data_IF_429750537526
#
_entry.id   IF_429750537526
#
_cell.length_a   1.000
_cell.length_b   1.000
_cell.length_c   1.000
_cell.angle_alpha   90.00
_cell.angle_beta   90.00
_cell.angle_gamma   90.00
#
_symmetry.space_group_name_H-M   'P 1'
#
loop_
_entity.id
_entity.type
_entity.pdbx_description
1 polymer ?
#
# COMPACT_ATOMS: atom_id res chain seq x y z
N UNK A 1 23.86 -2.77 -2.53
CA UNK A 1 21.87 -3.16 -3.92
C UNK A 1 21.63 -2.31 -5.15
N UNK A 2 21.34 -1.12 -4.85
CA UNK A 2 20.97 -0.36 -5.90
C UNK A 2 22.20 -0.41 -7.45
N UNK A 3 23.07 -0.61 -6.95
CA UNK A 3 24.11 -0.69 -7.87
C UNK A 3 23.61 -1.93 -8.97
N UNK A 4 23.37 -3.08 -7.98
CA UNK A 4 23.22 -4.23 -8.74
C UNK A 4 21.88 -4.16 -9.31
N UNK A 5 21.05 -3.89 -8.97
CA UNK A 5 19.32 -3.68 -9.53
C UNK A 5 19.74 -2.66 -10.75
N UNK A 6 19.94 -2.18 -10.43
CA UNK A 6 20.23 -1.28 -11.88
C UNK A 6 20.85 -1.66 -13.01
N UNK A 7 22.09 -2.38 -13.07
CA UNK A 7 22.63 -3.51 -14.04
C UNK A 7 22.05 -4.51 -14.51
N UNK A 8 21.52 -5.33 -13.64
CA UNK A 8 20.55 -6.00 -13.58
C UNK A 8 19.25 -5.05 -14.56
N UNK A 9 18.51 -4.85 -14.35
CA UNK A 9 17.67 -4.01 -15.13
C UNK A 9 18.33 -3.72 -16.55
N UNK A 10 19.55 -3.04 -16.60
CA UNK A 10 19.93 -2.98 -18.25
C UNK A 10 20.23 -4.17 -18.58
N UNK A 11 20.55 -5.55 -18.56
CA UNK A 11 20.83 -6.64 -18.86
C UNK A 11 19.11 -7.00 -19.51
N UNK A 12 18.33 -6.99 -18.49
CA UNK A 12 17.23 -7.32 -18.76
C UNK A 12 16.45 -6.83 -20.00
N UNK A 13 16.79 -5.12 -20.39
CA UNK A 13 16.54 -4.27 -21.53
C UNK A 13 17.26 -4.79 -22.83
N UNK A 14 18.12 -5.11 -22.66
CA UNK A 14 19.06 -5.85 -23.68
C UNK A 14 18.13 -7.32 -23.83
N UNK A 15 17.66 -8.01 -23.48
CA UNK A 15 17.32 -9.52 -23.17
C UNK A 15 16.04 -9.32 -24.13
N UNK A 16 15.25 -8.22 -23.38
CA UNK A 16 13.62 -8.03 -24.26
C UNK A 16 13.97 -7.57 -25.35
N UNK A 17 14.87 -7.17 -26.21
CA UNK A 17 14.65 -6.05 -27.22
C UNK A 17 15.68 -7.62 -28.42
N UNK A 18 15.95 -8.55 -27.63
CA UNK A 18 16.92 -9.52 -28.01
C UNK A 18 15.91 -10.43 -28.64
N UNK A 19 14.52 -11.12 -27.85
CA UNK A 19 13.37 -11.69 -27.87
C UNK A 19 12.50 -11.13 -28.42
N UNK A 20 12.47 -9.76 -29.25
CA UNK A 20 10.87 -9.22 -29.83
C UNK A 20 10.32 -8.57 -29.25
N UNK A 21 10.69 -8.46 -27.54
CA UNK A 21 9.87 -7.57 -26.85
C UNK A 21 10.28 -6.71 -26.72
N UNK A 22 9.50 -5.11 -27.20
CA UNK A 22 9.91 -4.10 -27.34
C UNK A 22 9.00 -2.83 -26.08
N UNK A 23 8.75 -3.20 -25.29
CA UNK A 23 7.85 -2.92 -24.12
C UNK A 23 8.51 -3.60 -22.50
N UNK A 24 10.10 -3.45 -22.57
CA UNK A 24 10.52 -3.87 -21.38
C UNK A 24 9.89 -2.91 -20.00
N UNK A 25 9.47 -3.40 -19.10
CA UNK A 25 9.66 -2.60 -17.77
C UNK A 25 10.10 -1.80 -17.39
N UNK A 26 9.77 -0.51 -16.80
CA UNK A 26 10.18 0.59 -16.32
C UNK A 26 11.16 0.28 -15.37
N UNK A 27 12.53 0.98 -14.81
CA UNK A 27 13.24 0.43 -13.17
C UNK A 27 12.44 0.45 -12.29
N UNK A 28 11.40 1.25 -12.26
CA UNK A 28 10.77 1.47 -11.09
C UNK A 28 9.62 0.04 -11.12
N UNK A 29 9.14 -0.27 -12.09
CA UNK A 29 8.56 -1.57 -12.22
C UNK A 29 8.97 -2.72 -11.62
N UNK A 30 10.36 -2.70 -12.67
CA UNK A 30 11.48 -3.96 -12.13
C UNK A 30 12.09 -4.24 -11.07
N UNK A 31 12.30 -3.07 -10.59
CA UNK A 31 12.45 -2.90 -8.92
C UNK A 31 11.50 -3.19 -7.93
N UNK A 32 10.31 -3.29 -8.35
CA UNK A 32 8.97 -4.13 -7.42
C UNK A 32 8.77 -5.13 -8.10
N UNK A 33 9.05 -5.61 -8.88
CA UNK A 33 8.92 -7.24 -9.16
C UNK A 33 10.13 -8.02 -8.48
N UNK A 34 11.36 -7.82 -8.87
CA UNK A 34 12.76 -8.15 -7.83
C UNK A 34 12.44 -8.49 -6.31
N UNK A 35 11.79 -7.03 -5.95
CA UNK A 35 11.62 -7.07 -4.73
C UNK A 35 9.92 -7.81 -3.98
N UNK A 36 9.13 -7.81 -4.64
CA UNK A 36 8.00 -9.05 -5.17
C UNK A 36 8.58 -10.50 -4.77
N UNK A 37 9.04 -11.07 -6.10
CA UNK A 37 9.90 -12.63 -6.61
C UNK A 37 10.87 -12.37 -4.87
N UNK A 38 11.96 -11.94 -4.79
CA UNK A 38 12.80 -11.92 -3.53
C UNK A 38 12.10 -12.06 -2.14
N UNK A 39 10.46 -11.56 -2.13
CA UNK A 39 9.50 -11.78 -1.00
C UNK A 39 8.86 -13.11 -0.68
N UNK A 40 8.09 -13.45 -1.60
CA UNK A 40 7.55 -14.81 -1.90
C UNK A 40 8.54 -16.02 -1.64
N UNK A 41 10.04 -15.80 -2.03
CA UNK A 41 10.97 -17.06 -1.96
C UNK A 41 10.96 -16.77 -0.57
N UNK A 42 10.06 -17.79 0.50
CA UNK A 42 10.49 -18.09 1.68
C UNK A 42 11.82 -19.52 1.87
N UNK A 43 12.87 -18.99 2.45
CA UNK A 43 13.50 -19.97 2.80
C UNK A 43 13.33 -20.71 3.39
N UNK A 44 13.17 -21.90 2.60
CA UNK A 44 13.02 -23.70 2.93
C UNK A 44 13.55 -23.77 4.23
N UNK A 45 14.39 -23.04 4.71
CA UNK A 45 15.82 -23.29 5.87
C UNK A 45 14.45 -22.03 7.44
N UNK A 46 13.25 -22.39 7.60
CA UNK A 46 12.44 -22.03 8.94
C UNK A 46 13.75 -22.05 10.18
N UNK A 47 14.48 -20.95 10.47
CA UNK A 47 14.88 -20.48 11.56
C UNK A 47 13.95 -19.72 11.98
N UNK A 48 13.62 -19.93 13.21
CA UNK A 48 12.37 -19.26 14.14
C UNK A 48 12.94 -18.05 14.50
N UNK A 49 11.95 -16.81 14.06
CA UNK A 49 12.91 -15.37 14.81
C UNK A 49 13.09 -15.85 16.02
N UNK A 50 14.63 -15.31 16.28
CA UNK A 50 14.90 -14.97 17.27
C UNK A 50 13.47 -13.73 17.93
N UNK A 51 13.17 -13.85 19.23
CA UNK A 51 12.79 -13.00 20.26
C UNK A 51 13.76 -12.31 20.75
N UNK A 52 14.32 -11.20 20.22
CA UNK A 52 15.18 -10.17 20.63
C UNK A 52 14.69 -10.10 22.22
N UNK A 53 15.36 -10.55 23.11
CA UNK A 53 15.46 -10.31 24.67
C UNK A 53 15.93 -9.75 25.03
N UNK A 54 16.32 -8.84 25.97
CA UNK A 54 17.18 -7.48 26.32
C UNK A 54 18.62 -8.28 26.44
N UNK A 55 19.55 -7.66 26.16
CA UNK A 55 20.60 -7.40 26.79
C UNK A 55 21.22 -5.93 26.50
N UNK A 56 21.72 -5.61 27.79
CA UNK A 56 21.72 -3.96 28.09
C UNK A 56 22.91 -3.49 27.26
N UNK A 57 22.40 -1.65 27.22
CA UNK A 57 23.79 -1.10 27.24
C UNK A 57 22.91 0.20 28.24
N UNK A 58 23.30 0.30 28.82
CA UNK A 58 23.15 1.61 29.91
C UNK A 58 23.55 2.88 28.92
N UNK A 59 22.62 3.51 28.49
CA UNK A 59 22.80 4.80 27.93
C UNK A 59 21.44 5.52 27.79
N UNK A 60 21.27 6.36 28.47
CA UNK A 60 20.36 6.88 29.34
C UNK A 60 19.95 7.91 27.62
N UNK A 61 19.58 7.64 26.28
CA UNK A 61 18.95 8.55 25.75
C UNK A 61 17.29 8.19 25.83
N UNK A 62 16.39 8.89 25.71
CA UNK A 62 14.92 9.21 25.61
C UNK A 62 15.41 8.26 24.40
N UNK A 63 14.61 7.47 23.88
CA UNK A 63 14.26 6.55 22.73
C UNK A 63 13.04 7.37 22.37
N UNK A 64 13.53 8.46 21.56
CA UNK A 64 11.97 9.47 21.18
C UNK A 64 11.22 8.22 20.26
N UNK A 65 10.39 7.88 20.21
CA UNK A 65 9.34 6.63 19.28
C UNK A 65 9.44 7.44 17.57
N UNK A 66 10.33 7.21 17.21
CA UNK A 66 9.93 7.48 15.38
C UNK A 66 8.64 7.90 15.60
N UNK A 67 7.73 8.62 15.28
CA UNK A 67 6.85 8.71 14.58
C UNK A 67 6.29 7.73 13.78
N UNK A 68 5.47 6.77 14.11
CA UNK A 68 5.17 5.85 13.16
C UNK A 68 3.81 6.37 12.20
N UNK A 69 4.68 6.28 11.05
CA UNK A 69 3.77 7.56 10.01
C UNK A 69 2.81 6.22 9.47
N UNK A 70 1.50 7.02 10.03
CA UNK A 70 0.42 5.84 10.56
C UNK A 70 0.05 5.16 9.41
N UNK A 71 0.44 4.24 9.20
CA UNK A 71 0.18 2.80 7.65
C UNK A 71 -1.18 4.19 7.00
N UNK A 72 -0.37 4.46 5.98
CA UNK A 72 -1.37 4.84 5.11
C UNK A 72 -2.42 3.71 4.91
N UNK A 73 -3.83 3.91 5.09
CA UNK A 73 -5.20 3.11 4.35
C UNK A 73 -4.46 2.21 2.89
N UNK A 74 -4.27 1.08 2.51
CA UNK A 74 -4.16 1.23 1.58
C UNK A 74 -5.12 1.19 0.79
N UNK A 75 -5.50 1.72 -0.60
CA UNK A 75 -6.53 1.49 -1.15
C UNK A 75 -6.90 0.40 -1.74
N UNK A 76 -7.79 -0.88 -1.80
CA UNK A 76 -8.03 -1.57 -2.15
C UNK A 76 -7.69 -1.75 -3.59
N UNK A 77 -7.57 -3.15 -4.06
CA UNK A 77 -7.67 -3.40 -5.52
C UNK A 77 -9.05 -2.85 -6.12
N UNK A 78 -8.80 -2.18 -7.47
CA UNK A 78 -9.71 -1.70 -8.28
C UNK A 78 -10.84 -2.78 -8.35
N UNK A 79 -10.06 -4.51 -8.60
CA UNK A 79 -11.64 -5.26 -9.06
C UNK A 79 -12.37 -5.05 -7.71
N UNK A 80 -12.07 -5.29 -6.26
CA UNK A 80 -12.30 -5.27 -5.06
C UNK A 80 -13.64 -4.13 -5.03
N UNK A 81 -13.07 -3.09 -5.41
CA UNK A 81 -13.91 -1.74 -5.12
C UNK A 81 -15.42 -1.99 -6.12
N UNK A 82 -15.06 -2.24 -7.40
CA UNK A 82 -16.23 -2.23 -8.45
C UNK A 82 -17.03 -3.69 -8.51
N UNK A 83 -16.41 -4.38 -7.67
CA UNK A 83 -17.31 -6.17 -7.80
C UNK A 83 -18.77 -5.67 -6.98
N UNK A 84 -19.71 -5.86 -7.89
CA UNK A 84 -20.97 -5.24 -7.39
C UNK A 84 -21.75 -6.91 -6.74
N UNK A 85 -20.83 -7.98 -6.57
CA UNK A 85 -21.36 -9.16 -5.75
C UNK A 85 -20.75 -8.61 -4.30
N UNK A 86 -19.73 -7.77 -4.02
CA UNK A 86 -19.55 -7.37 -3.00
C UNK A 86 -20.66 -7.03 -2.25
N UNK A 87 -21.10 -6.92 -0.89
CA UNK A 87 -22.06 -5.92 -0.19
C UNK A 87 -20.63 -4.61 0.01
N UNK A 88 -21.00 -3.54 -0.40
CA UNK A 88 -20.25 -2.52 0.44
C UNK A 88 -21.03 -1.82 1.04
N UNK A 89 -21.22 -2.12 2.33
CA UNK A 89 -22.08 -1.27 3.41
C UNK A 89 -20.77 -0.02 3.84
N UNK A 90 -21.71 0.68 4.63
CA UNK A 90 -21.13 1.94 5.62
C UNK A 90 -21.19 1.57 7.14
N UNK A 91 -19.88 1.58 7.44
CA UNK A 91 -19.94 1.45 9.28
C UNK A 91 -19.54 2.39 9.75
N UNK A 92 -19.65 2.44 11.15
CA UNK A 92 -18.95 3.56 12.38
C UNK A 92 -17.75 3.36 12.63
N UNK A 93 -16.89 4.36 12.53
CA UNK A 93 -15.48 3.93 13.39
C UNK A 93 -15.16 5.29 13.44
N UNK A 94 -13.61 5.22 14.05
CA UNK A 94 -13.09 6.72 14.74
C UNK A 94 -13.08 7.39 13.34
N UNK A 95 -12.73 8.70 13.75
CA UNK A 95 -12.64 9.65 12.36
C UNK A 95 -11.39 9.65 11.74
N UNK A 96 -11.33 9.40 10.80
CA UNK A 96 -10.23 9.69 9.73
C UNK A 96 -10.52 10.75 8.29
N UNK A 97 -9.39 10.54 7.63
CA UNK A 97 -9.63 11.63 6.60
C UNK A 97 -10.11 10.57 5.07
N UNK A 98 -11.65 11.41 4.85
CA UNK A 98 -11.88 11.12 3.47
C UNK A 98 -11.42 10.73 2.08
N UNK A 99 -11.34 9.41 1.85
CA UNK A 99 -10.17 8.98 0.59
C UNK A 99 -10.55 9.78 -0.64
N UNK A 100 -11.90 9.89 -0.68
CA UNK A 100 -12.51 10.37 -2.18
C UNK A 100 -12.44 11.64 -2.48
N UNK A 101 -12.84 12.64 -1.03
CA UNK A 101 -12.83 14.28 -1.37
C UNK A 101 -11.67 14.78 -0.68
N UNK A 102 -10.73 14.30 0.37
CA UNK A 102 -9.97 15.10 0.82
C UNK A 102 -8.34 15.17 0.07
N UNK A 103 -7.96 16.50 0.01
CA UNK A 103 -7.18 16.79 -0.92
C UNK A 103 -6.04 18.26 0.26
N UNK A 104 -4.75 18.10 -0.35
CA UNK A 104 -3.95 18.96 0.32
C UNK A 104 -4.66 20.44 0.62
N UNK A 105 -4.84 21.28 1.78
CA UNK A 105 -5.30 22.17 1.13
C UNK A 105 -6.95 22.06 2.44
N UNK A 106 -7.54 20.70 1.73
CA UNK A 106 -8.41 20.51 2.48
C UNK A 106 -9.16 19.44 2.74
N UNK A 107 -9.04 19.04 3.86
CA UNK A 107 -8.93 18.00 4.90
C UNK A 107 -10.37 17.91 5.37
N UNK A 108 -10.75 16.46 4.37
CA UNK A 108 -12.65 16.43 4.91
C UNK A 108 -12.47 15.42 5.74
N UNK A 109 -12.91 14.91 7.06
CA UNK A 109 -12.87 14.01 8.18
C UNK A 109 -14.37 12.91 7.50
N UNK A 110 -14.17 12.12 7.96
CA UNK A 110 -15.57 11.11 8.08
C UNK A 110 -15.43 10.18 9.16
N UNK A 111 -16.48 9.10 9.49
CA UNK A 111 -16.37 8.65 10.61
C UNK A 111 -17.00 7.11 9.91
N UNK A 112 -17.24 7.39 8.73
CA UNK A 112 -17.90 6.49 8.19
C UNK A 112 -16.55 5.48 7.45
N UNK A 113 -16.48 4.05 7.38
CA UNK A 113 -15.92 3.28 6.58
C UNK A 113 -16.49 2.07 5.53
N UNK A 114 -16.30 1.91 4.60
CA UNK A 114 -16.42 0.82 3.88
C UNK A 114 -16.15 -0.16 4.39
N UNK A 115 -17.38 -1.53 4.58
CA UNK A 115 -17.05 -2.75 5.25
C UNK A 115 -16.04 -3.48 4.53
N UNK A 116 -16.38 -3.38 3.17
CA UNK A 116 -15.20 -4.18 2.21
C UNK A 116 -14.07 -3.47 1.93
N UNK A 117 -13.59 -2.02 1.22
CA UNK A 117 -13.09 -1.67 1.03
C UNK A 117 -12.23 -1.03 2.38
N UNK A 118 -12.26 -1.02 3.59
CA UNK A 118 -11.94 -0.31 4.81
C UNK A 118 -11.68 0.76 4.33
N UNK A 119 -12.24 1.81 3.53
CA UNK A 119 -11.22 3.42 3.16
C UNK A 119 -12.63 3.96 3.81
N UNK A 120 -12.02 5.25 4.47
CA UNK A 120 -13.08 6.15 5.42
C UNK A 120 -13.81 7.18 4.26
N UNK A 121 -14.92 7.13 3.69
CA UNK A 121 -15.81 7.72 2.65
C UNK A 121 -17.00 8.94 3.40
N UNK A 122 -16.84 10.11 3.23
CA UNK A 122 -18.08 10.95 3.71
C UNK A 122 -19.28 10.47 3.12
N UNK A 123 -20.46 10.28 4.54
CA UNK A 123 -21.42 10.21 4.00
C UNK A 123 -22.65 11.06 5.16
N UNK A 124 -22.84 12.40 4.61
CA UNK A 124 -23.53 13.17 5.30
C UNK A 124 -24.73 13.63 4.34
N UNK A 125 -25.66 14.63 4.47
CA UNK A 125 -26.23 15.48 3.71
C UNK A 125 -26.22 16.23 2.56
N UNK A 126 -24.83 17.10 2.81
CA UNK A 126 -24.33 17.78 1.82
C UNK A 126 -23.18 17.06 0.68
N UNK A 127 -23.06 15.99 1.54
CA UNK A 127 -21.68 14.65 0.46
C UNK A 127 -21.83 13.11 0.72
N UNK A 128 -22.02 12.36 -0.30
CA UNK A 128 -22.35 11.32 -0.02
C UNK A 128 -21.28 11.15 -1.43
N UNK A 129 -20.02 10.82 -0.87
CA UNK A 129 -18.77 10.02 -1.11
C UNK A 129 -18.34 8.68 -1.08
N UNK A 130 -19.39 7.94 -0.18
CA UNK A 130 -19.79 6.67 -0.05
C UNK A 130 -20.14 6.01 -1.42
N UNK A 131 -21.05 6.43 -2.10
CA UNK A 131 -21.93 5.99 -3.28
C UNK A 131 -20.98 6.17 -4.27
N UNK A 132 -20.43 7.76 -4.81
CA UNK A 132 -19.61 8.15 -5.87
C UNK A 132 -17.69 7.17 -5.58
N UNK A 133 -17.35 6.70 -4.83
CA UNK A 133 -16.77 5.79 -4.42
C UNK A 133 -16.80 4.79 -5.35
N UNK A 134 -18.11 4.00 -4.90
CA UNK A 134 -18.07 2.85 -5.94
C UNK A 134 -19.06 2.66 -6.73
N UNK A 135 -19.44 3.35 -7.34
CA UNK A 135 -20.09 3.65 -8.72
C UNK A 135 -19.40 4.54 -9.63
N UNK A 136 -18.50 5.25 -9.68
CA UNK A 136 -17.51 5.89 -10.47
C UNK A 136 -16.36 4.94 -11.20
N UNK A 137 -16.82 4.03 -11.93
CA UNK A 137 -15.89 3.63 -13.25
C UNK A 137 -15.14 4.87 -14.19
N UNK A 138 -13.72 5.26 -13.87
CA UNK A 138 -13.12 5.92 -14.71
C UNK A 138 -13.51 5.52 -16.02
#
# INVERSE_FOLDING_TARGET
MDISLTNAWVFYRRDCKAIGFLEGLSLKHFRIQVFREASTQRSLTSHPRRSSASQGSLSTSVAIPTPVRGHRSTNPAIHVRFDMSLFHAPDYTNRQTCKYCSRKGNIMRSNVVCRVCKVHLCLNADRNCFLKYHEAVA
#
